data_IF_018590042737
#
_entry.id   IF_018590042737
#
_cell.length_a   1.000
_cell.length_b   1.000
_cell.length_c   1.000
_cell.angle_alpha   90.00
_cell.angle_beta   90.00
_cell.angle_gamma   90.00
#
_symmetry.space_group_name_H-M   'P 1'
#
loop_
_entity.id
_entity.type
_entity.pdbx_description
1 polymer ?
#
# COMPACT_ATOMS: atom_id res chain seq x y z
N UNK A 1 8.23 20.11 -14.11
CA UNK A 1 6.39 19.94 -14.04
C UNK A 1 6.32 18.72 -12.64
N UNK A 2 5.46 19.48 -11.85
CA UNK A 2 5.37 18.24 -10.76
C UNK A 2 4.68 17.40 -11.03
N UNK A 3 5.07 16.08 -10.21
CA UNK A 3 4.26 14.94 -10.79
C UNK A 3 2.58 15.13 -10.32
N UNK A 4 1.82 14.67 -10.86
CA UNK A 4 0.71 14.08 -10.98
C UNK A 4 0.07 13.39 -10.03
N UNK A 5 -0.93 14.70 -9.46
CA UNK A 5 -2.11 14.66 -8.49
C UNK A 5 -2.66 13.71 -8.42
N UNK A 6 -3.26 12.69 -7.73
CA UNK A 6 -4.46 11.46 -7.51
C UNK A 6 -5.03 11.29 -6.14
N UNK A 7 -6.07 10.79 -5.92
CA UNK A 7 -7.02 10.69 -4.71
C UNK A 7 -6.42 8.85 -4.57
N UNK A 8 -6.58 8.78 -3.53
CA UNK A 8 -6.28 7.14 -2.53
C UNK A 8 -7.47 6.29 -3.41
N UNK A 9 -8.69 7.30 -3.75
CA UNK A 9 -9.99 6.88 -4.08
C UNK A 9 -9.64 5.97 -5.45
N UNK A 10 -8.40 6.85 -5.98
CA UNK A 10 -8.70 6.11 -7.37
C UNK A 10 -8.25 4.83 -8.04
N UNK A 11 -7.70 4.01 -6.67
CA UNK A 11 -6.55 3.12 -6.79
C UNK A 11 -7.86 1.54 -7.14
N UNK A 12 -8.44 1.42 -6.42
CA UNK A 12 -10.26 0.21 -6.64
C UNK A 12 -10.04 0.11 -7.88
N UNK A 13 -10.49 1.71 -8.50
CA UNK A 13 -10.88 1.62 -9.67
C UNK A 13 -10.22 1.61 -10.73
N UNK A 14 -9.07 1.81 -10.81
CA UNK A 14 -7.23 1.41 -11.11
C UNK A 14 -7.58 -0.04 -11.89
N UNK A 15 -7.75 -0.98 -10.16
CA UNK A 15 -7.09 -2.42 -9.97
C UNK A 15 -8.25 -3.17 -10.90
N UNK A 16 -9.79 -2.67 -10.37
CA UNK A 16 -10.74 -3.21 -11.57
C UNK A 16 -10.45 -3.03 -12.92
N UNK A 17 -9.73 -1.97 -13.69
CA UNK A 17 -9.69 -1.51 -14.75
C UNK A 17 -8.89 -2.62 -15.44
N UNK A 18 -7.61 -2.61 -14.61
CA UNK A 18 -6.54 -3.88 -15.12
C UNK A 18 -7.10 -4.94 -15.42
N UNK A 19 -7.99 -5.37 -14.41
CA UNK A 19 -8.62 -6.86 -14.47
C UNK A 19 -9.71 -7.04 -15.04
N UNK A 20 -9.75 -6.45 -15.87
CA UNK A 20 -11.25 -6.13 -16.53
C UNK A 20 -12.71 -6.49 -16.21
N UNK A 21 -12.66 -5.97 -14.82
CA UNK A 21 -13.78 -6.00 -13.47
C UNK A 21 -14.65 -4.78 -13.25
N UNK A 22 -15.66 -4.76 -12.93
CA UNK A 22 -16.53 -3.43 -12.60
C UNK A 22 -15.80 -2.90 -11.11
N UNK A 23 -15.74 -1.56 -10.88
CA UNK A 23 -15.30 -0.90 -9.53
C UNK A 23 -16.38 -1.01 -9.13
N UNK A 24 -15.45 -1.64 -7.25
CA UNK A 24 -16.89 -1.55 -6.30
C UNK A 24 -18.40 -0.60 -6.60
N UNK A 25 -19.45 -1.12 -5.91
CA UNK A 25 -20.41 -0.15 -6.05
C UNK A 25 -20.42 1.36 -5.92
N UNK A 26 -20.05 1.24 -4.50
CA UNK A 26 -19.89 2.94 -3.79
C UNK A 26 -18.51 3.38 -4.05
N UNK A 27 -17.21 2.75 -4.99
CA UNK A 27 -16.62 3.80 -5.72
C UNK A 27 -16.57 5.28 -6.14
N UNK A 28 -15.94 6.48 -5.51
CA UNK A 28 -15.89 7.62 -5.65
C UNK A 28 -14.95 7.98 -6.76
N UNK A 29 -13.55 7.18 -6.62
CA UNK A 29 -12.46 7.38 -7.79
C UNK A 29 -12.55 6.87 -8.67
N UNK A 30 -11.82 7.39 -9.85
CA UNK A 30 -11.85 7.03 -11.22
C UNK A 30 -10.51 6.59 -11.69
N UNK A 31 -10.53 5.63 -12.37
CA UNK A 31 -9.18 4.85 -12.99
C UNK A 31 -7.90 5.26 -13.48
N UNK A 32 -6.72 5.64 -12.97
CA UNK A 32 -5.44 5.83 -13.27
C UNK A 32 -5.36 5.63 -14.59
N UNK A 33 -4.94 6.53 -15.74
CA UNK A 33 -4.90 6.31 -16.61
C UNK A 33 -3.24 5.99 -17.30
N UNK A 34 -2.84 6.29 -16.52
CA UNK A 34 -1.15 6.00 -16.95
C UNK A 34 -0.74 4.65 -16.22
N UNK A 35 -1.13 4.23 -14.95
CA UNK A 35 -1.14 2.69 -14.64
C UNK A 35 -1.60 2.07 -15.85
N UNK A 36 -2.63 1.94 -15.98
CA UNK A 36 -3.81 1.15 -17.04
C UNK A 36 -3.02 1.16 -18.30
N UNK A 37 -2.38 2.17 -18.99
CA UNK A 37 -1.95 1.82 -20.59
C UNK A 37 -0.94 0.93 -20.27
N UNK A 38 -0.02 0.74 -19.38
CA UNK A 38 0.87 0.02 -18.92
C UNK A 38 0.60 -1.15 -18.60
N UNK A 39 -0.09 -1.51 -17.96
CA UNK A 39 -0.98 -2.87 -17.80
C UNK A 39 -1.69 -3.76 -18.47
N UNK A 40 -2.27 -3.27 -19.69
CA UNK A 40 -3.29 -3.92 -20.29
C UNK A 40 -3.32 -5.02 -20.99
N UNK A 41 -1.63 -5.70 -20.64
CA UNK A 41 -1.86 -7.06 -20.70
C UNK A 41 -1.50 -8.06 -19.77
N UNK A 42 -1.58 -7.34 -18.74
CA UNK A 42 -1.28 -8.40 -17.26
C UNK A 42 -2.64 -8.72 -16.82
N UNK A 43 -2.63 -10.05 -16.42
CA UNK A 43 -4.10 -10.67 -15.74
C UNK A 43 -4.13 -10.96 -14.71
N UNK A 44 -2.68 -10.27 -13.54
CA UNK A 44 -2.80 -10.27 -12.44
C UNK A 44 -2.31 -8.85 -11.40
N UNK A 45 -2.59 -8.55 -10.32
CA UNK A 45 -2.44 -7.14 -9.96
C UNK A 45 -1.96 -7.40 -8.69
N UNK A 46 -0.68 -6.96 -8.10
CA UNK A 46 0.25 -7.08 -6.72
C UNK A 46 0.55 -5.33 -5.56
N UNK A 47 -0.07 -5.05 -5.21
CA UNK A 47 -0.20 -4.41 -4.17
C UNK A 47 0.92 -4.36 -3.09
N UNK A 48 1.93 -3.91 -3.15
CA UNK A 48 3.10 -4.01 -2.51
C UNK A 48 2.92 -2.57 -1.66
N UNK A 49 2.92 -2.52 0.02
CA UNK A 49 2.40 -1.42 0.74
C UNK A 49 3.81 -1.08 1.81
N UNK A 50 4.56 -0.52 1.65
CA UNK A 50 5.62 0.38 2.25
C UNK A 50 4.78 1.12 3.28
N UNK A 51 4.11 1.08 4.13
CA UNK A 51 3.56 1.91 5.49
C UNK A 51 3.89 2.78 5.74
N UNK A 52 3.20 3.76 5.55
CA UNK A 52 3.93 5.69 5.99
C UNK A 52 5.03 5.48 5.03
N UNK A 53 5.58 5.63 3.89
CA UNK A 53 6.42 6.21 3.56
C UNK A 53 6.05 7.06 2.17
N UNK A 54 5.88 8.20 3.65
CA UNK A 54 5.07 9.83 2.69
C UNK A 54 6.19 10.58 1.39
N UNK A 55 5.64 11.51 0.77
CA UNK A 55 6.49 11.69 -0.03
C UNK A 55 7.65 12.73 0.89
N UNK A 56 7.21 12.83 1.93
CA UNK A 56 8.08 13.95 3.16
C UNK A 56 9.66 12.97 2.52
N UNK A 57 9.03 11.85 3.67
CA UNK A 57 10.63 10.57 3.70
C UNK A 57 11.10 10.43 2.71
N UNK A 58 10.28 10.59 1.76
CA UNK A 58 11.20 9.92 0.07
C UNK A 58 11.98 10.71 -0.40
N UNK A 59 11.53 12.32 -0.11
CA UNK A 59 12.04 13.45 -0.85
C UNK A 59 13.83 13.54 0.03
N UNK A 60 14.03 12.90 1.09
CA UNK A 60 15.16 13.30 2.36
C UNK A 60 15.58 11.96 1.42
N UNK A 61 14.88 10.62 1.37
CA UNK A 61 15.88 9.36 1.32
C UNK A 61 15.92 8.73 0.13
N UNK A 62 15.21 9.02 -0.66
CA UNK A 62 15.20 8.27 -1.59
C UNK A 62 16.55 8.15 -2.32
N UNK A 63 17.69 8.46 -2.57
CA UNK A 63 18.86 8.06 -2.63
C UNK A 63 19.93 6.96 -2.15
N UNK A 64 19.30 6.73 -0.81
CA UNK A 64 19.73 5.91 -0.29
C UNK A 64 18.33 4.27 -0.28
N UNK A 65 17.59 4.59 -1.25
CA UNK A 65 16.62 3.43 -2.05
C UNK A 65 17.16 3.41 -3.63
N UNK A 66 17.87 2.74 -4.10
CA UNK A 66 18.23 3.23 -5.46
C UNK A 66 17.34 2.18 -6.28
N UNK A 67 16.92 1.35 -5.43
CA UNK A 67 15.90 0.33 -6.52
C UNK A 67 14.43 1.14 -7.30
N UNK A 68 13.75 1.80 -5.81
CA UNK A 68 13.03 2.30 -5.86
C UNK A 68 12.82 3.59 -6.64
N UNK A 69 14.09 4.20 -6.40
CA UNK A 69 14.58 5.48 -7.31
C UNK A 69 14.72 5.41 -8.61
N UNK A 70 14.96 3.67 -8.87
CA UNK A 70 14.88 3.77 -10.41
C UNK A 70 13.67 3.34 -11.03
N UNK A 71 13.05 2.91 -9.81
CA UNK A 71 11.50 3.07 -10.63
C UNK A 71 10.82 4.08 -10.54
N UNK A 72 10.61 5.05 -9.58
CA UNK A 72 10.35 6.55 -9.70
C UNK A 72 10.36 7.03 -10.93
N UNK A 73 11.83 7.24 -11.15
CA UNK A 73 12.91 7.68 -12.62
C UNK A 73 11.62 7.79 -13.61
N UNK A 74 11.26 6.27 -14.05
CA UNK A 74 10.82 6.13 -14.73
C UNK A 74 9.09 6.41 -15.24
N UNK A 75 8.88 6.35 -13.85
CA UNK A 75 7.04 5.63 -13.56
C UNK A 75 6.89 6.44 -11.75
N UNK A 76 6.22 7.53 -11.82
CA UNK A 76 6.13 8.50 -10.74
C UNK A 76 4.76 9.38 -11.00
N UNK A 77 3.67 9.00 -9.96
CA UNK A 77 2.90 9.65 -9.53
C UNK A 77 2.57 9.79 -8.02
N UNK A 78 1.49 11.37 -7.54
CA UNK A 78 1.42 11.65 -6.42
C UNK A 78 0.17 10.72 -5.73
N UNK A 79 -0.11 10.04 -4.83
CA UNK A 79 -1.24 10.20 -4.42
C UNK A 79 -1.75 10.53 -3.28
N UNK A 80 -2.70 10.99 -2.68
CA UNK A 80 -3.15 11.46 -1.75
C UNK A 80 -4.51 11.00 -0.89
N UNK A 81 -3.95 10.46 0.17
CA UNK A 81 -4.24 9.88 1.34
C UNK A 81 -5.77 10.58 1.85
N UNK A 82 -6.60 9.82 1.83
CA UNK A 82 -7.90 10.51 2.52
C UNK A 82 -7.77 10.70 4.01
N UNK A 83 -8.67 10.98 4.84
CA UNK A 83 -8.97 11.83 5.96
C UNK A 83 -9.87 10.77 7.02
N UNK A 84 -9.09 10.32 8.39
CA UNK A 84 -7.76 10.51 8.94
C UNK A 84 -6.28 9.58 7.98
N UNK A 85 -5.30 10.27 7.82
CA UNK A 85 -4.68 10.00 7.20
C UNK A 85 -3.67 8.61 7.85
N UNK A 86 -4.90 7.74 8.00
CA UNK A 86 -3.82 6.54 9.03
C UNK A 86 -4.44 5.44 8.32
N UNK A 87 -3.45 4.20 9.09
CA UNK A 87 -3.37 2.94 7.94
C UNK A 87 -4.86 2.50 8.11
N UNK A 88 -5.54 2.01 8.78
CA UNK A 88 -6.78 1.41 8.62
C UNK A 88 -7.74 2.03 7.44
N UNK A 89 -7.87 2.69 7.41
CA UNK A 89 -8.43 4.35 7.04
C UNK A 89 -7.75 3.71 5.22
N UNK A 90 -6.90 4.45 5.15
CA UNK A 90 -6.11 4.73 3.71
C UNK A 90 -6.10 3.55 3.11
N UNK A 91 -5.84 2.01 3.63
CA UNK A 91 -6.01 0.70 3.50
C UNK A 91 -7.57 0.41 2.91
N UNK A 92 -8.55 0.50 3.71
CA UNK A 92 -10.02 0.48 3.26
C UNK A 92 -10.31 1.21 2.24
N UNK A 93 -10.19 2.85 1.97
CA UNK A 93 -9.81 3.21 0.83
C UNK A 93 -9.74 2.97 -0.56
N UNK A 94 -8.40 2.39 -0.93
CA UNK A 94 -7.49 1.39 -1.73
C UNK A 94 -8.61 0.19 -2.23
N UNK A 95 -9.09 -0.52 -1.59
CA UNK A 95 -9.57 -1.32 -2.08
C UNK A 95 -11.19 -1.40 -1.90
N UNK A 96 -11.49 -0.54 -1.72
CA UNK A 96 -13.21 0.30 -1.69
C UNK A 96 -13.27 1.27 -2.75
N UNK A 97 -12.30 2.45 -2.97
CA UNK A 97 -12.36 3.41 -3.76
C UNK A 97 -13.13 4.29 -2.91
N UNK A 98 -13.52 4.36 -1.92
CA UNK A 98 -14.12 5.59 -1.57
C UNK A 98 -13.84 5.97 0.24
N UNK A 99 -14.13 6.85 0.99
CA UNK A 99 -13.30 7.97 1.92
C UNK A 99 -14.01 6.58 3.28
N UNK A 100 -14.00 6.99 4.51
CA UNK A 100 -14.35 6.74 5.92
C UNK A 100 -15.98 6.78 6.14
N UNK A 101 -16.24 7.79 5.40
CA UNK A 101 -17.73 7.52 5.14
C UNK A 101 -18.43 6.73 4.52
N UNK A 102 -17.70 6.42 3.52
CA UNK A 102 -18.47 5.03 2.36
C UNK A 102 -18.19 3.61 3.00
N UNK A 103 -16.66 3.27 3.61
CA UNK A 103 -16.12 2.58 3.73
C UNK A 103 -16.39 1.68 5.36
N UNK A 104 -16.60 2.99 6.24
CA UNK A 104 -16.99 2.99 7.48
C UNK A 104 -15.90 2.09 8.62
N UNK A 105 -14.45 1.73 8.00
CA UNK A 105 -13.54 1.38 9.04
C UNK A 105 -12.90 2.50 9.34
N UNK A 106 -12.65 2.16 10.63
CA UNK A 106 -11.73 2.84 11.39
C UNK A 106 -10.42 2.58 12.04
N UNK A 107 -10.26 1.36 12.77
CA UNK A 107 -9.66 0.48 13.29
C UNK A 107 -9.55 -0.93 12.23
N UNK A 108 -8.29 -1.35 12.27
CA UNK A 108 -7.84 -2.70 12.09
C UNK A 108 -8.84 -4.02 11.62
N UNK A 109 -9.31 -3.79 12.95
CA UNK A 109 -10.57 -5.30 13.04
C UNK A 109 -11.62 -4.67 12.94
N UNK A 110 -12.00 -3.62 12.32
CA UNK A 110 -13.43 -3.05 11.68
C UNK A 110 -13.86 -3.82 10.75
N UNK A 111 -15.33 -3.46 10.13
CA UNK A 111 -16.09 -4.18 8.98
C UNK A 111 -16.06 -2.77 8.26
N UNK A 112 -15.77 -3.57 6.53
CA UNK A 112 -16.35 -2.61 5.53
C UNK A 112 -18.20 -2.66 5.58
N UNK A 113 -18.37 -1.26 5.18
CA UNK A 113 -19.47 -0.79 5.01
C UNK A 113 -20.54 -0.97 3.67
N UNK A 114 -19.18 -1.16 2.42
CA UNK A 114 -19.49 -1.10 1.40
C UNK A 114 -18.65 -2.60 0.63
N UNK A 115 -19.45 -2.70 -0.87
CA UNK A 115 -17.89 -3.64 -1.51
C UNK A 115 -16.68 -2.91 -1.38
N UNK A 116 -15.70 -4.01 -1.79
CA UNK A 116 -14.68 -3.76 -2.00
C UNK A 116 -14.04 -4.26 -3.19
N UNK A 117 -12.67 -4.13 -3.58
CA UNK A 117 -12.10 -5.25 -4.30
C UNK A 117 -12.27 -6.93 -4.31
N UNK A 118 -12.14 -7.36 -3.17
CA UNK A 118 -12.07 -8.56 -3.01
C UNK A 118 -13.44 -9.18 -3.55
N UNK A 119 -14.75 -8.31 -2.88
CA UNK A 119 -16.16 -9.00 -2.91
C UNK A 119 -15.83 -8.99 -4.83
N UNK A 120 -15.71 -8.09 -5.28
CA UNK A 120 -15.34 -8.03 -6.97
C UNK A 120 -15.14 -8.76 -7.88
N UNK A 121 -13.82 -9.07 -7.15
CA UNK A 121 -12.76 -10.28 -7.45
C UNK A 121 -13.46 -11.93 -7.21
N UNK A 122 -13.86 -11.98 -6.18
CA UNK A 122 -14.88 -12.99 -5.51
C UNK A 122 -16.08 -13.56 -6.34
N UNK A 123 -16.61 -12.35 -6.70
CA UNK A 123 -17.95 -12.23 -7.61
C UNK A 123 -17.80 -12.71 -9.50
N UNK A 124 -16.05 -12.59 -9.58
CA UNK A 124 -15.96 -13.15 -11.17
C UNK A 124 -15.60 -14.13 -10.67
N UNK A 125 -15.35 -15.05 -9.96
CA UNK A 125 -14.60 -16.14 -9.61
C UNK A 125 -13.35 -16.39 -9.36
N UNK A 126 -12.79 -15.24 -9.53
CA UNK A 126 -11.52 -15.43 -9.16
C UNK A 126 -10.98 -14.95 -7.28
N UNK A 127 -9.69 -14.76 -7.59
CA UNK A 127 -8.91 -15.03 -6.21
C UNK A 127 -8.58 -13.91 -5.31
N UNK A 128 -8.52 -13.46 -4.42
CA UNK A 128 -7.27 -12.42 -3.81
C UNK A 128 -7.10 -12.98 -2.56
N UNK A 129 -5.91 -12.22 -2.21
CA UNK A 129 -5.09 -12.36 -0.98
C UNK A 129 -4.83 -11.15 -0.56
N UNK A 130 -4.92 -10.95 0.72
CA UNK A 130 -4.56 -9.64 1.68
C UNK A 130 -3.53 -10.78 2.67
N UNK A 131 -2.11 -9.52 2.66
CA UNK A 131 -1.15 -9.95 3.75
C UNK A 131 -0.97 -9.30 4.53
N UNK A 132 -0.30 -9.59 5.66
CA UNK A 132 0.18 -8.93 7.02
C UNK A 132 0.55 -9.52 8.19
N UNK A 133 1.13 -8.79 9.31
CA UNK A 133 1.64 -9.37 10.48
C UNK A 133 -0.02 -9.70 10.90
N UNK A 134 0.09 -10.19 12.38
CA UNK A 134 -0.28 -10.51 13.13
C UNK A 134 -0.69 -9.20 13.73
N UNK A 135 -2.46 -8.84 14.61
CA UNK A 135 -2.36 -7.68 14.88
C UNK A 135 -2.24 -6.18 14.29
N UNK A 136 -2.03 -6.51 12.77
CA UNK A 136 -2.31 -5.41 11.69
C UNK A 136 -3.12 -5.21 10.58
N UNK A 137 -3.30 -4.39 9.89
CA UNK A 137 -4.34 -4.20 8.85
C UNK A 137 -4.62 -5.29 7.79
N UNK A 138 -2.99 -5.63 7.24
CA UNK A 138 -2.87 -6.53 6.30
C UNK A 138 -3.41 -7.89 6.63
N UNK A 139 -3.33 -8.37 7.54
CA UNK A 139 -3.92 -9.60 8.43
C UNK A 139 -5.21 -9.37 8.99
N UNK A 140 -5.77 -8.48 9.64
CA UNK A 140 -6.58 -8.83 10.45
C UNK A 140 -7.91 -7.38 9.68
N UNK A 141 -7.50 -6.86 8.80
CA UNK A 141 -8.44 -6.66 7.79
C UNK A 141 -8.44 -6.86 6.45
N UNK A 142 -7.11 -6.51 5.74
CA UNK A 142 -7.11 -7.51 4.30
C UNK A 142 -7.46 -8.63 4.46
N UNK A 143 -6.35 -9.93 4.79
CA UNK A 143 -6.56 -10.99 4.54
C UNK A 143 -7.55 -11.41 5.26
N UNK A 144 -8.43 -10.89 6.31
CA UNK A 144 -9.61 -11.68 6.80
C UNK A 144 -11.23 -11.15 5.52
N UNK A 145 -10.70 -9.95 4.68
CA UNK A 145 -11.90 -9.88 3.76
C UNK A 145 -11.19 -9.96 2.45
N UNK A 146 -10.15 -10.87 2.36
CA UNK A 146 -9.62 -11.52 0.79
C UNK A 146 -10.20 -13.20 0.96
N UNK A 147 -10.27 -13.66 -0.02
CA UNK A 147 -10.23 -15.08 -0.27
C UNK A 147 -9.25 -16.11 0.21
N UNK A 148 -7.50 -15.45 0.74
CA UNK A 148 -6.50 -16.00 1.00
C UNK A 148 -6.13 -14.93 2.31
N UNK A 149 -6.43 -15.46 3.70
CA UNK A 149 -5.54 -15.03 4.40
C UNK A 149 -4.11 -15.14 5.03
N UNK A 150 -3.37 -14.26 3.96
CA UNK A 150 -1.39 -14.03 4.18
C UNK A 150 -0.92 -13.73 5.44
N UNK A 151 -1.50 -14.35 6.60
CA UNK A 151 -0.96 -14.54 8.31
C UNK A 151 0.41 -14.72 8.01
N UNK A 152 1.58 -13.59 8.58
CA UNK A 152 2.88 -13.84 8.33
C UNK A 152 3.37 -13.94 10.05
N UNK A 153 2.54 -14.00 10.83
CA UNK A 153 2.75 -13.89 12.51
C UNK A 153 3.08 -12.59 12.87
N UNK A 154 3.91 -12.76 14.08
CA UNK A 154 4.46 -11.40 15.01
C UNK A 154 6.06 -11.04 14.05
N UNK A 155 6.18 -11.75 12.80
CA UNK A 155 7.73 -11.71 12.63
C UNK A 155 7.95 -9.98 12.10
N UNK A 156 8.56 -10.40 11.03
CA UNK A 156 9.22 -8.88 10.26
C UNK A 156 8.62 -8.79 8.76
N UNK A 157 9.07 -7.60 8.16
CA UNK A 157 8.68 -7.53 7.12
C UNK A 157 9.29 -8.55 5.82
N UNK A 158 10.58 -9.43 6.28
CA UNK A 158 10.99 -10.23 5.55
C UNK A 158 9.81 -11.32 5.69
N UNK A 159 9.12 -11.84 6.97
CA UNK A 159 7.95 -12.82 6.71
C UNK A 159 7.00 -12.70 6.00
N UNK A 160 6.99 -11.49 5.69
CA UNK A 160 5.48 -10.85 4.94
C UNK A 160 6.15 -10.92 3.41
N UNK A 161 7.13 -10.58 3.11
CA UNK A 161 8.04 -10.76 1.94
C UNK A 161 7.86 -12.35 1.65
N UNK A 162 8.43 -13.03 2.43
CA UNK A 162 8.39 -14.90 2.13
C UNK A 162 6.56 -15.05 1.99
N UNK A 163 5.68 -14.53 2.84
CA UNK A 163 3.87 -15.18 2.87
C UNK A 163 3.33 -14.90 1.67
N UNK A 164 4.18 -13.58 1.35
CA UNK A 164 3.85 -13.09 -0.17
C UNK A 164 4.35 -14.34 -1.20
N UNK A 165 5.54 -14.62 -1.38
CA UNK A 165 6.33 -15.51 -2.31
C UNK A 165 5.46 -16.68 -2.02
N UNK A 166 5.19 -17.71 -1.25
CA UNK A 166 4.42 -18.41 -1.04
C UNK A 166 2.98 -18.25 -1.38
N UNK A 167 2.16 -17.44 -1.22
CA UNK A 167 0.92 -17.48 -2.09
C UNK A 167 0.29 -17.16 -3.30
N UNK A 168 1.59 -16.64 -3.71
CA UNK A 168 1.78 -16.41 -5.46
C UNK A 168 2.07 -17.69 -5.93
N UNK A 169 3.01 -18.39 -5.21
CA UNK A 169 3.51 -19.81 -5.74
C UNK A 169 3.11 -21.45 -5.49
N UNK A 170 2.08 -20.91 -4.61
CA UNK A 170 0.49 -22.17 -4.29
C UNK A 170 -0.70 -21.81 -5.07
N UNK A 171 -1.02 -20.52 -4.89
CA UNK A 171 -2.26 -19.99 -4.88
C UNK A 171 -2.37 -19.30 -6.15
N UNK A 172 -1.56 -18.51 -6.60
CA UNK A 172 -1.87 -17.70 -7.97
C UNK A 172 -3.19 -17.05 -7.80
N UNK A 173 -3.09 -15.81 -6.82
CA UNK A 173 -4.75 -14.81 -7.11
C UNK A 173 -4.61 -13.91 -8.01
N UNK A 174 -5.06 -13.77 -8.30
CA UNK A 174 -5.65 -12.88 -9.57
C UNK A 174 -5.44 -10.90 -8.74
N UNK A 175 -5.47 -10.89 -7.34
CA UNK A 175 -5.28 -9.51 -6.75
C UNK A 175 -4.48 -9.60 -5.54
N UNK A 176 -3.57 -9.24 -5.15
CA UNK A 176 -2.72 -9.19 -3.97
C UNK A 176 -2.47 -7.91 -3.60
N UNK A 177 -2.73 -7.47 -2.35
CA UNK A 177 -2.13 -7.08 -1.15
C UNK A 177 -1.21 -7.19 -0.46
N UNK A 178 -0.38 -6.16 0.22
CA UNK A 178 0.76 -6.64 1.11
C UNK A 178 1.09 -5.24 2.01
N UNK A 179 0.98 -5.37 3.47
CA UNK A 179 0.69 -4.31 4.34
C UNK A 179 2.74 -4.88 4.88
N UNK A 180 3.43 -3.64 4.11
CA UNK A 180 4.85 -3.81 5.24
C UNK A 180 5.04 -2.54 6.29
N UNK A 181 5.40 -3.07 7.55
CA UNK A 181 4.60 -2.44 8.65
C UNK A 181 5.70 -1.92 9.30
N UNK A 182 7.19 -1.89 8.80
CA UNK A 182 8.54 -1.95 9.54
C UNK A 182 8.89 -0.48 9.73
N UNK A 183 8.44 0.41 8.04
CA UNK A 183 8.84 1.54 8.18
C UNK A 183 7.90 2.50 8.75
N UNK A 184 6.76 2.32 9.12
CA UNK A 184 5.75 3.10 9.99
C UNK A 184 6.45 3.31 11.56
N UNK A 185 6.99 2.34 12.22
CA UNK A 185 7.20 1.70 13.65
C UNK A 185 8.57 2.52 13.83
N UNK A 186 9.61 2.24 12.73
CA UNK A 186 10.79 3.04 12.53
C UNK A 186 10.69 4.28 12.57
N UNK A 187 9.58 5.04 11.62
CA UNK A 187 9.28 7.26 11.67
C UNK A 187 8.98 7.25 12.66
N UNK A 188 7.59 6.33 13.79
CA UNK A 188 7.58 7.06 15.04
C UNK A 188 8.35 6.80 16.33
N UNK A 189 9.49 6.18 16.14
CA UNK A 189 10.72 5.80 16.69
C UNK A 189 11.76 6.83 16.72
N UNK A 190 11.70 6.80 15.38
CA UNK A 190 13.39 8.04 15.23
C UNK A 190 12.52 9.48 14.70
N UNK A 191 11.59 9.83 14.01
CA UNK A 191 11.19 10.71 13.01
C UNK A 191 11.69 10.83 11.66
N UNK A 192 10.37 10.43 10.70
CA UNK A 192 10.77 10.71 9.40
C UNK A 192 12.43 11.35 8.93
N UNK A 193 12.94 12.64 9.41
CA UNK A 193 13.82 13.11 9.12
C UNK A 193 15.09 12.37 9.58
N UNK A 194 15.15 11.77 10.76
CA UNK A 194 16.01 11.23 10.83
C UNK A 194 17.00 10.24 10.50
N UNK A 195 18.58 10.64 10.09
CA UNK A 195 19.01 9.33 9.37
C UNK A 195 18.88 7.97 9.92
N UNK A 196 18.46 7.63 11.51
CA UNK A 196 18.44 6.60 12.02
C UNK A 196 17.00 5.32 11.37
N UNK A 197 16.34 6.09 10.91
CA UNK A 197 15.41 5.60 9.51
C UNK A 197 16.07 5.17 8.13
N UNK A 198 17.24 5.63 7.94
CA UNK A 198 17.92 4.76 6.85
C UNK A 198 18.36 3.30 6.63
N UNK A 199 18.51 2.75 7.62
CA UNK A 199 19.16 0.84 7.65
C UNK A 199 17.57 0.71 7.13
N UNK A 200 16.63 0.78 7.93
CA UNK A 200 15.22 0.59 7.85
C UNK A 200 14.47 0.38 5.84
N UNK A 201 14.88 1.93 5.48
CA UNK A 201 14.73 2.12 4.25
C UNK A 201 15.49 1.34 3.36
N UNK A 202 16.90 0.88 3.07
CA UNK A 202 17.95 0.42 2.44
C UNK A 202 17.22 -1.13 2.64
N UNK A 203 16.32 -1.74 4.34
CA UNK A 203 15.90 -3.20 3.91
C UNK A 203 14.99 -3.29 3.05
N UNK A 204 13.68 -2.26 3.06
CA UNK A 204 12.36 -1.72 2.40
C UNK A 204 12.85 -1.92 0.72
N UNK A 205 14.15 -1.01 0.32
CA UNK A 205 14.60 -0.96 -0.90
C UNK A 205 14.33 -2.47 -1.77
N UNK A 206 15.54 -3.54 -0.95
CA UNK A 206 15.91 -4.74 -1.12
C UNK A 206 14.73 -5.76 -1.12
N UNK A 207 13.66 -5.28 -0.24
CA UNK A 207 12.42 -6.40 -0.32
C UNK A 207 11.98 -5.91 -1.26
N UNK A 208 11.56 -4.71 -1.86
CA UNK A 208 10.86 -4.68 -3.26
C UNK A 208 11.61 -5.03 -4.25
N UNK A 209 12.74 -4.68 -3.88
CA UNK A 209 13.51 -5.49 -5.56
C UNK A 209 13.44 -6.86 -5.62
N UNK A 210 13.66 -7.70 -4.55
CA UNK A 210 12.78 -9.36 -4.75
C UNK A 210 11.74 -9.42 -4.46
N UNK A 211 10.21 -9.03 -4.32
CA UNK A 211 8.93 -9.42 -4.54
C UNK A 211 9.05 -9.03 -5.94
N UNK A 212 9.56 -8.26 -6.85
CA UNK A 212 8.61 -7.43 -7.99
C UNK A 212 10.27 -8.64 -9.19
N UNK A 213 11.27 -8.96 -8.90
CA UNK A 213 11.69 -9.84 -9.46
C UNK A 213 10.90 -11.13 -9.03
N UNK A 214 10.53 -11.75 -8.48
CA UNK A 214 9.24 -13.22 -8.43
C UNK A 214 8.28 -12.68 -8.84
N UNK A 215 7.43 -11.97 -9.10
CA UNK A 215 6.48 -11.60 -9.17
C UNK A 215 6.04 -11.46 -10.70
N UNK A 216 7.02 -10.47 -10.99
CA UNK A 216 6.87 -9.69 -12.79
C UNK A 216 7.10 -11.53 -13.53
N UNK A 217 7.78 -12.05 -13.43
CA UNK A 217 7.74 -13.65 -14.19
C UNK A 217 6.80 -14.03 -14.13
N UNK A 218 5.76 -14.13 -13.36
CA UNK A 218 4.69 -14.80 -12.91
C UNK A 218 3.52 -13.74 -13.55
N UNK A 219 3.55 -13.20 -14.08
CA UNK A 219 2.44 -11.99 -15.13
C UNK A 219 1.54 -11.26 -14.19
N UNK A 220 2.42 -10.79 -13.03
CA UNK A 220 1.88 -9.85 -12.15
C UNK A 220 1.94 -8.14 -13.05
N UNK A 221 1.10 -7.09 -13.01
CA UNK A 221 1.05 -5.49 -12.83
C UNK A 221 1.71 -5.56 -11.21
N UNK A 222 2.68 -5.01 -10.91
CA UNK A 222 3.07 -4.24 -9.43
C UNK A 222 2.99 -2.95 -9.09
N UNK A 223 2.16 -2.71 -8.07
CA UNK A 223 1.76 -1.52 -7.85
C UNK A 223 3.00 -1.22 -6.67
N UNK A 224 3.40 -0.42 -6.33
CA UNK A 224 4.27 0.09 -5.12
C UNK A 224 4.18 1.57 -4.54
N UNK A 225 2.79 1.48 -3.81
CA UNK A 225 2.78 2.80 -2.99
C UNK A 225 2.79 2.99 -1.66
N UNK A 226 2.56 4.15 -1.33
CA UNK A 226 2.06 3.92 0.34
C UNK A 226 1.19 4.89 0.92
N UNK A 227 0.29 4.30 2.15
CA UNK A 227 -1.22 4.51 2.25
C UNK A 227 -1.56 6.24 3.04
N UNK A 228 0.23 6.65 3.80
CA UNK A 228 -0.07 7.77 4.12
C UNK A 228 1.60 7.89 4.01
N UNK A 229 1.62 9.27 5.05
CA UNK A 229 2.78 9.86 5.52
C UNK A 229 2.86 9.85 6.76
N UNK A 230 4.27 10.10 7.30
CA UNK A 230 4.74 10.93 8.40
C UNK A 230 5.28 12.11 8.67
N UNK A 231 5.28 13.11 10.03
CA UNK A 231 6.10 13.94 10.10
C UNK A 231 6.71 13.71 11.48
N UNK A 232 7.71 14.63 11.65
CA UNK A 232 8.46 14.74 12.80
C UNK A 232 8.06 15.37 13.40
N UNK A 233 7.56 15.04 15.00
CA UNK A 233 7.33 15.84 16.21
C UNK A 233 8.29 16.82 16.32
N UNK A 234 7.94 18.19 16.83
CA UNK A 234 8.76 19.33 17.39
C UNK A 234 9.26 18.73 19.10
N UNK A 235 8.40 18.09 19.56
CA UNK A 235 9.09 17.21 20.84
C UNK A 235 8.79 16.20 20.78
N UNK A 236 9.37 15.20 21.45
CA UNK A 236 9.26 14.08 21.83
C UNK A 236 7.63 13.81 22.67
N UNK A 237 6.90 12.88 21.86
CA UNK A 237 5.48 12.74 22.68
C UNK A 237 5.13 12.05 23.75
N UNK A 238 4.41 11.87 24.75
CA UNK A 238 4.34 11.49 26.31
C UNK A 238 4.84 9.51 26.16
N UNK A 239 4.97 8.73 24.96
CA UNK A 239 5.29 7.34 24.35
C UNK A 239 6.32 7.33 23.82
N UNK A 240 6.63 8.13 23.92
CA UNK A 240 8.25 8.32 23.17
C UNK A 240 8.68 8.48 21.83
N UNK A 241 7.48 9.09 21.13
CA UNK A 241 7.16 9.03 19.82
C UNK A 241 8.08 10.38 19.49
N UNK A 242 8.28 10.25 17.92
CA UNK A 242 9.15 11.43 17.60
C UNK A 242 8.52 11.78 16.39
N UNK A 243 8.16 11.04 15.52
CA UNK A 243 7.03 10.96 14.84
C UNK A 243 5.62 10.89 14.77
N UNK A 244 5.08 11.47 13.82
CA UNK A 244 3.17 11.18 13.96
C UNK A 244 2.60 11.33 12.57
N UNK A 245 1.58 10.87 12.30
CA UNK A 245 0.66 10.85 11.26
C UNK A 245 -0.75 11.15 11.83
N UNK A 246 -1.65 11.62 10.99
CA UNK A 246 -3.13 11.13 11.13
C UNK A 246 -3.92 12.50 10.89
N UNK A 247 -2.90 13.52 10.45
CA UNK A 247 -2.66 15.37 10.21
C UNK A 247 -3.39 15.64 8.47
N UNK A 248 -4.19 16.98 8.30
CA UNK A 248 -4.37 17.08 7.01
C UNK A 248 -3.20 17.65 6.68
N UNK A 249 -2.49 17.36 6.44
CA UNK A 249 -0.77 17.94 5.91
C UNK A 249 -0.13 17.42 5.15
N UNK A 250 0.55 18.22 3.79
CA UNK A 250 0.89 17.38 2.77
C UNK A 250 2.28 15.98 3.26
N UNK A 251 2.94 16.22 4.08
CA UNK A 251 3.86 15.22 5.05
C UNK A 251 3.19 13.76 5.31
N UNK A 252 1.92 14.19 5.72
CA UNK A 252 1.02 12.44 6.40
C UNK A 252 0.23 12.27 4.83
N UNK A 253 -0.19 13.11 3.77
CA UNK A 253 -1.34 12.92 2.80
C UNK A 253 -0.38 12.45 1.70
N UNK A 254 0.24 12.92 1.18
CA UNK A 254 1.07 12.99 0.42
C UNK A 254 2.07 11.72 -0.08
N UNK A 255 2.05 10.72 -0.53
CA UNK A 255 2.55 9.50 -1.12
C UNK A 255 3.26 9.57 -2.60
N UNK A 256 3.76 8.55 -2.37
CA UNK A 256 4.92 8.45 -3.85
C UNK A 256 4.15 6.93 -4.70
N UNK A 257 3.55 6.86 -5.37
CA UNK A 257 3.22 5.76 -6.09
C UNK A 257 4.17 5.24 -7.42
N UNK A 258 4.37 3.68 -7.48
CA UNK A 258 5.11 3.58 -8.81
C UNK A 258 5.16 2.23 -9.07
N UNK A 259 4.68 1.80 -10.62
CA UNK A 259 4.38 0.36 -10.89
C UNK A 259 5.22 0.12 -12.35
N UNK A 260 5.11 -1.34 -11.96
CA UNK A 260 6.11 -1.97 -13.32
C UNK A 260 5.00 -3.47 -13.75
#
# INVERSE_FOLDING_TARGET
>A
MGAKEYSMMDVASTVCAILNLPPPAHAKGSPIREIIVDFSSRKRVAILMPDALGLFAWNLWKHKMPYLDSLHSNRSIVLRSVMPSVTPVNFATIVSGTDVDGHGVRVYTGKFQCETLFDVVRAANRKSAGVGLDDHTGCELMGKNADICGNAGEGSDDDIADKVIEIVDSDEPDFLIAQFVRVDYTFHKYGPSSPSVVPMLVGTDERMKRLVNHLGPLGYGIIILSDHGQHDLPVVSPEGKKGDHGTDTPEDRLVPCTWI
#
